data_IF_444106996054
#
_entry.id   IF_444106996054
#
_cell.length_a   1.000
_cell.length_b   1.000
_cell.length_c   1.000
_cell.angle_alpha   90.00
_cell.angle_beta   90.00
_cell.angle_gamma   90.00
#
_symmetry.space_group_name_H-M   'P 1'
#
loop_
_entity.id
_entity.type
_entity.pdbx_description
1 polymer ?
#
# COMPACT_ATOMS: atom_id res chain seq x y z
N UNK A 1 -2.02 -17.55 -6.02
CA UNK A 1 -2.10 -16.53 -6.85
C UNK A 1 -1.18 -15.80 -7.03
N UNK A 2 -1.77 -15.08 -8.19
CA UNK A 2 -0.72 -14.49 -8.82
C UNK A 2 0.38 -13.27 -8.15
N UNK A 3 0.24 -13.29 -6.83
CA UNK A 3 0.27 -12.05 -5.66
C UNK A 3 1.89 -10.77 -6.56
N UNK A 4 2.41 -11.30 -7.97
CA UNK A 4 3.91 -10.43 -8.35
C UNK A 4 2.90 -9.39 -9.48
N UNK A 5 1.66 -10.11 -10.52
CA UNK A 5 2.21 -9.15 -11.45
C UNK A 5 0.00 -8.50 -11.64
N UNK A 6 0.55 -7.19 -11.22
CA UNK A 6 -0.44 -6.34 -11.10
C UNK A 6 -1.44 -6.40 -12.25
N UNK A 7 -0.95 -6.35 -13.36
CA UNK A 7 -1.20 -6.30 -14.72
C UNK A 7 -2.34 -7.69 -15.28
N UNK A 8 -1.31 -8.49 -14.98
CA UNK A 8 -2.62 -9.63 -14.74
C UNK A 8 -3.68 -9.82 -13.99
N UNK A 9 -3.51 -9.74 -13.54
CA UNK A 9 -5.03 -9.65 -11.61
C UNK A 9 -5.40 -8.84 -11.89
N UNK A 10 -5.24 -7.45 -13.27
CA UNK A 10 -6.23 -6.52 -13.67
C UNK A 10 -7.16 -6.96 -14.89
N UNK A 11 -6.22 -7.93 -15.49
CA UNK A 11 -6.86 -8.24 -16.95
C UNK A 11 -7.83 -9.58 -16.59
N UNK A 12 -7.08 -10.39 -15.36
CA UNK A 12 -8.32 -11.62 -14.80
C UNK A 12 -9.72 -10.99 -14.09
N UNK A 13 -9.29 -9.66 -13.51
CA UNK A 13 -10.74 -9.22 -13.06
C UNK A 13 -11.28 -8.52 -13.91
N UNK A 14 -10.94 -8.09 -15.03
CA UNK A 14 -11.52 -7.25 -15.93
C UNK A 14 -12.50 -8.22 -16.75
N UNK A 15 -11.72 -10.18 -16.77
CA UNK A 15 -12.23 -10.93 -17.67
C UNK A 15 -13.33 -11.55 -17.04
N UNK A 16 -13.56 -11.39 -15.72
CA UNK A 16 -14.02 -12.13 -14.82
C UNK A 16 -13.30 -13.58 -14.14
N UNK A 17 -12.27 -13.73 -14.52
CA UNK A 17 -11.93 -14.80 -14.24
C UNK A 17 -11.01 -15.10 -13.06
N UNK A 18 -11.27 -14.55 -12.04
CA UNK A 18 -11.39 -14.79 -10.84
C UNK A 18 -12.33 -15.32 -10.05
N UNK A 19 -12.38 -16.24 -9.36
CA UNK A 19 -13.47 -17.32 -8.66
C UNK A 19 -13.46 -15.92 -6.84
N UNK A 20 -14.51 -16.13 -6.54
CA UNK A 20 -14.83 -15.01 -5.49
C UNK A 20 -13.94 -15.95 -4.08
N UNK A 21 -13.86 -17.46 -4.19
CA UNK A 21 -12.06 -17.62 -3.15
C UNK A 21 -11.05 -17.00 -3.73
N UNK A 22 -11.10 -16.96 -4.47
CA UNK A 22 -9.81 -16.26 -4.52
C UNK A 22 -9.60 -14.81 -4.22
N UNK A 23 -10.80 -13.49 -4.62
CA UNK A 23 -10.88 -12.34 -4.37
C UNK A 23 -10.55 -12.42 -2.20
N UNK A 24 -11.30 -13.60 -2.30
CA UNK A 24 -11.43 -13.83 -0.41
C UNK A 24 -10.09 -13.93 0.05
N UNK A 25 -9.35 -14.68 -0.77
CA UNK A 25 -7.79 -14.85 -0.39
C UNK A 25 -7.10 -13.91 -0.47
N UNK A 26 -7.03 -12.81 -1.66
CA UNK A 26 -6.74 -11.43 -1.73
C UNK A 26 -7.00 -10.54 -0.57
N UNK A 27 -8.64 -10.61 0.03
CA UNK A 27 -8.78 -9.55 1.19
C UNK A 27 -8.07 -10.05 2.45
N UNK A 28 -7.88 -11.57 2.93
CA UNK A 28 -7.20 -11.61 3.64
C UNK A 28 -5.94 -11.59 3.91
N UNK A 29 -4.90 -11.75 3.34
CA UNK A 29 -3.90 -11.72 2.62
C UNK A 29 -3.76 -10.01 2.98
N UNK A 30 -4.25 -9.53 2.11
CA UNK A 30 -4.03 -7.68 2.35
C UNK A 30 -4.55 -7.36 3.80
N UNK A 31 -5.20 -8.47 4.72
CA UNK A 31 -5.48 -7.93 6.16
C UNK A 31 -4.15 -8.53 6.83
N UNK A 32 -3.67 -9.45 6.59
CA UNK A 32 -2.49 -10.18 7.43
C UNK A 32 -1.34 -9.13 7.14
N UNK A 33 -1.34 -8.38 5.56
CA UNK A 33 0.09 -7.42 5.10
C UNK A 33 0.12 -6.76 6.30
N UNK A 34 -1.07 -5.94 6.72
CA UNK A 34 -1.33 -4.64 6.79
C UNK A 34 -0.95 -4.80 8.64
N UNK A 35 -1.81 -5.61 9.46
CA UNK A 35 -0.96 -6.71 10.33
C UNK A 35 0.11 -6.52 10.88
N UNK A 36 0.87 -7.00 10.16
CA UNK A 36 2.47 -7.74 10.03
C UNK A 36 3.15 -6.26 9.86
N UNK A 37 2.47 -6.01 8.91
CA UNK A 37 3.58 -4.41 8.45
C UNK A 37 3.59 -3.07 9.33
N UNK A 38 2.52 -3.30 10.59
CA UNK A 38 2.56 -2.21 11.74
C UNK A 38 2.95 -2.53 12.80
N UNK A 39 2.46 -4.08 12.98
CA UNK A 39 2.75 -4.83 14.68
C UNK A 39 4.39 -5.55 14.70
N UNK A 40 4.92 -5.75 13.34
CA UNK A 40 6.19 -6.32 13.72
C UNK A 40 7.44 -5.17 13.71
N UNK A 41 6.85 -4.27 13.04
CA UNK A 41 8.55 -3.16 13.22
C UNK A 41 7.77 -2.53 14.51
N UNK A 42 7.16 -2.15 15.24
CA UNK A 42 6.79 -1.59 16.26
C UNK A 42 7.52 -2.51 17.40
N UNK A 43 7.25 -3.51 16.94
CA UNK A 43 7.65 -4.93 18.09
C UNK A 43 9.15 -5.15 17.85
N UNK A 44 9.88 -5.02 16.97
CA UNK A 44 10.98 -5.43 16.93
C UNK A 44 11.92 -4.11 17.19
N UNK A 45 11.17 -2.68 17.24
CA UNK A 45 12.55 -1.17 17.16
C UNK A 45 11.38 -0.43 18.60
N UNK A 46 11.20 -1.90 19.30
CA UNK A 46 10.81 -0.83 20.96
C UNK A 46 9.80 0.13 20.83
N UNK A 47 8.73 0.54 20.37
CA UNK A 47 8.17 1.70 20.02
C UNK A 47 6.83 1.88 20.66
N UNK A 48 6.29 2.21 21.64
CA UNK A 48 5.07 2.62 21.95
C UNK A 48 4.45 3.76 21.32
N UNK A 49 2.92 4.07 21.34
CA UNK A 49 2.59 5.34 20.68
C UNK A 49 2.67 6.40 20.62
N UNK A 50 3.82 6.86 20.53
CA UNK A 50 3.90 8.57 20.55
C UNK A 50 3.39 9.05 19.83
N UNK A 51 1.83 9.34 19.99
CA UNK A 51 1.00 10.75 19.40
C UNK A 51 1.67 12.12 19.69
N UNK A 52 2.43 12.68 18.56
CA UNK A 52 2.82 13.92 19.02
C UNK A 52 2.26 14.80 17.41
N UNK A 53 2.38 16.12 16.85
CA UNK A 53 2.18 16.95 16.39
C UNK A 53 2.32 16.15 15.06
N UNK A 54 3.83 15.93 14.74
CA UNK A 54 4.15 15.29 13.58
C UNK A 54 3.82 14.24 13.45
N UNK A 55 3.39 13.02 14.23
CA UNK A 55 2.51 11.72 13.32
C UNK A 55 1.06 12.27 13.17
N UNK A 56 0.44 13.19 13.74
CA UNK A 56 -0.70 13.55 13.62
C UNK A 56 -0.51 13.99 12.19
N UNK A 57 -0.04 15.37 11.70
CA UNK A 57 0.66 15.73 10.68
C UNK A 57 0.62 15.05 9.06
N UNK A 58 1.27 13.90 9.56
CA UNK A 58 1.58 13.04 8.57
C UNK A 58 0.48 11.95 8.21
N UNK A 59 -0.15 11.99 9.10
CA UNK A 59 -1.71 11.09 9.47
C UNK A 59 -2.75 11.50 8.64
N UNK A 60 -2.87 12.95 8.66
CA UNK A 60 -3.86 14.11 7.89
C UNK A 60 -3.15 14.35 6.41
N UNK A 61 -1.91 14.13 6.45
CA UNK A 61 -1.47 14.12 4.86
C UNK A 61 -2.21 12.78 3.97
N UNK A 62 -1.92 11.35 4.63
CA UNK A 62 -1.93 10.46 4.51
C UNK A 62 -3.53 10.17 3.87
N UNK A 63 -4.13 10.58 4.78
CA UNK A 63 -5.68 10.61 4.65
C UNK A 63 -6.20 11.30 3.71
N UNK A 64 -5.60 12.41 3.15
CA UNK A 64 -5.95 13.10 2.17
C UNK A 64 -5.45 12.58 0.94
N UNK A 65 -4.32 11.77 0.62
CA UNK A 65 -3.98 11.01 -0.36
C UNK A 65 -4.82 9.98 -0.55
N UNK A 66 -5.36 9.47 0.63
CA UNK A 66 -5.83 8.13 0.20
C UNK A 66 -7.60 8.52 -0.04
N UNK A 67 -8.05 9.66 0.43
CA UNK A 67 -9.20 10.09 -0.30
C UNK A 67 -8.92 10.32 -1.94
N UNK A 68 -8.28 10.94 -1.95
CA UNK A 68 -8.27 11.40 -3.76
C UNK A 68 -7.63 10.48 -4.56
N UNK A 69 -6.48 9.46 -4.03
CA UNK A 69 -6.05 8.22 -4.44
C UNK A 69 -7.59 7.49 -5.16
N UNK A 70 -7.79 6.78 -3.95
CA UNK A 70 -9.43 6.03 -3.75
C UNK A 70 -10.17 6.81 -4.91
N UNK A 71 -10.68 7.63 -4.57
CA UNK A 71 -11.51 8.55 -5.89
C UNK A 71 -10.85 8.52 -7.38
N UNK A 72 -9.33 8.86 -7.56
CA UNK A 72 -9.05 8.52 -8.50
C UNK A 72 -9.23 7.38 -8.89
N UNK A 73 -9.03 6.50 -8.57
CA UNK A 73 -9.18 4.53 -8.78
C UNK A 73 -11.11 4.27 -9.17
N UNK A 74 -11.81 4.71 -8.29
CA UNK A 74 -13.17 4.72 -8.68
C UNK A 74 -13.25 5.33 -9.81
N UNK A 75 -13.46 6.59 -10.40
CA UNK A 75 -13.25 7.13 -11.78
C UNK A 75 -12.62 6.10 -12.30
N UNK A 76 -11.70 6.12 -12.18
CA UNK A 76 -10.99 5.11 -13.75
C UNK A 76 -11.81 3.54 -13.73
N UNK A 77 -12.69 3.18 -12.53
CA UNK A 77 -13.21 1.57 -12.88
C UNK A 77 -14.72 2.09 -13.53
N UNK A 78 -15.16 3.99 -13.12
CA UNK A 78 -16.18 3.96 -13.50
C UNK A 78 -17.03 3.68 -14.60
N UNK A 79 -16.32 3.67 -15.75
CA UNK A 79 -16.52 3.00 -16.93
C UNK A 79 -16.69 1.76 -17.07
N UNK A 80 -16.56 0.54 -16.42
CA UNK A 80 -16.34 -0.92 -16.61
C UNK A 80 -17.35 -1.78 -15.53
N UNK A 81 -18.11 -1.84 -16.43
CA UNK A 81 -19.72 -2.41 -15.32
C UNK A 81 -19.01 -3.87 -14.63
N UNK A 82 -18.23 -4.97 -15.34
CA UNK A 82 -18.07 -5.95 -14.70
C UNK A 82 -16.75 -6.58 -13.85
N UNK A 83 -15.93 -5.83 -13.65
CA UNK A 83 -15.07 -5.48 -12.19
C UNK A 83 -15.77 -4.28 -11.73
N UNK A 84 -16.05 -4.88 -10.17
CA UNK A 84 -16.80 -4.10 -9.20
C UNK A 84 -15.56 -3.51 -8.66
N UNK A 85 -15.36 -1.96 -8.34
CA UNK A 85 -14.55 -1.25 -7.81
C UNK A 85 -13.68 -1.79 -6.61
N UNK A 86 -14.48 -2.36 -5.43
CA UNK A 86 -14.24 -2.94 -4.09
C UNK A 86 -12.97 -4.00 -4.61
N UNK A 87 -13.74 -5.20 -5.50
CA UNK A 87 -12.91 -6.33 -5.99
C UNK A 87 -11.58 -5.67 -6.51
N UNK A 88 -11.74 -4.66 -7.41
CA UNK A 88 -10.44 -3.92 -7.68
C UNK A 88 -9.41 -3.75 -6.98
N UNK A 89 -9.82 -2.78 -5.40
CA UNK A 89 -8.88 -2.09 -4.48
C UNK A 89 -8.77 -3.10 -3.71
N UNK A 90 -9.18 -4.14 -3.67
CA UNK A 90 -8.70 -5.67 -2.80
C UNK A 90 -7.60 -6.14 -3.12
N UNK A 91 -8.18 -6.73 -4.34
CA UNK A 91 -7.25 -8.00 -5.26
C UNK A 91 -5.82 -7.10 -6.16
N UNK A 92 -5.86 -5.58 -6.20
CA UNK A 92 -4.97 -5.11 -6.53
C UNK A 92 -4.13 -4.66 -5.73
N UNK A 93 -4.46 -4.45 -4.19
CA UNK A 93 -3.52 -3.77 -3.19
C UNK A 93 -2.87 -4.56 -2.62
N UNK A 94 -2.87 -5.71 -2.87
CA UNK A 94 -1.90 -6.96 -2.14
C UNK A 94 -0.66 -6.70 -2.66
N UNK A 95 -0.98 -7.28 -4.38
CA UNK A 95 0.55 -6.69 -5.27
C UNK A 95 0.98 -5.74 -5.11
N UNK A 96 0.48 -4.63 -5.06
CA UNK A 96 1.07 -3.29 -5.12
C UNK A 96 1.69 -3.05 -4.03
N UNK A 97 0.91 -3.30 -2.99
CA UNK A 97 1.61 -3.08 -1.22
C UNK A 97 2.47 -3.22 -1.27
N UNK A 98 2.81 -5.05 -1.42
CA UNK A 98 3.86 -6.13 -1.35
C UNK A 98 5.38 -5.02 -2.29
N UNK A 99 5.33 -4.54 -3.53
CA UNK A 99 6.27 -4.13 -3.79
C UNK A 99 6.69 -2.72 -3.53
N UNK A 100 5.69 -1.66 -2.58
CA UNK A 100 5.98 -0.57 -2.17
C UNK A 100 6.36 -0.84 -0.87
N UNK A 101 6.20 -1.69 0.09
CA UNK A 101 6.66 -2.18 1.15
C UNK A 101 8.34 -2.48 1.27
N UNK A 102 8.29 -3.23 -0.21
CA UNK A 102 9.78 -3.61 -0.20
C UNK A 102 10.88 -2.36 -0.46
N UNK A 103 10.12 -1.32 -1.22
CA UNK A 103 10.75 -0.79 -2.15
C UNK A 103 11.34 0.54 -0.20
N UNK A 104 10.12 0.64 0.66
CA UNK A 104 9.73 1.12 1.66
C UNK A 104 11.23 0.77 2.82
N UNK A 105 11.25 -0.64 3.06
CA UNK A 105 11.96 -1.50 3.94
C UNK A 105 13.65 -1.49 3.12
N UNK A 106 13.94 -1.58 2.28
CA UNK A 106 15.01 -1.23 1.42
C UNK A 106 15.24 0.12 1.77
N UNK A 107 14.88 1.18 1.40
CA UNK A 107 14.99 2.12 1.18
C UNK A 107 15.09 2.78 2.93
N UNK A 108 15.11 2.66 3.93
CA UNK A 108 14.41 2.21 5.19
C UNK A 108 16.47 2.11 5.54
N UNK A 109 16.47 0.48 5.26
CA UNK A 109 17.75 -0.01 5.62
C UNK A 109 18.82 0.80 4.67
N UNK A 110 18.87 1.56 3.83
CA UNK A 110 20.06 1.98 3.64
C UNK A 110 20.10 3.29 4.07
N UNK A 111 19.13 4.34 4.35
CA UNK A 111 19.34 5.27 5.41
C UNK A 111 19.81 5.19 6.64
N UNK A 112 19.06 3.84 6.96
CA UNK A 112 19.60 3.76 8.49
C UNK A 112 20.91 3.39 8.78
N UNK A 113 21.62 2.49 7.29
CA UNK A 113 23.46 2.51 7.27
C UNK A 113 23.85 3.87 7.38
N UNK A 114 23.62 4.45 6.39
CA UNK A 114 23.86 6.14 6.45
C UNK A 114 24.52 7.10 7.61
N UNK A 115 22.84 6.71 8.46
CA UNK A 115 22.87 7.65 9.32
C UNK A 115 23.25 6.69 11.14
N UNK A 116 23.72 5.49 10.60
CA UNK A 116 23.88 4.36 12.23
C UNK A 116 24.37 5.33 13.14
N UNK A 117 25.44 6.34 12.97
CA UNK A 117 26.13 6.91 13.95
C UNK A 117 25.91 7.62 14.23
N UNK A 118 24.85 8.63 13.72
CA UNK A 118 24.50 9.78 14.32
C UNK A 118 23.16 9.75 14.98
N UNK A 119 22.45 8.86 14.89
CA UNK A 119 20.89 8.49 14.92
C UNK A 119 20.58 7.14 15.49
N UNK A 120 19.82 6.78 16.56
CA UNK A 120 19.25 5.51 16.12
C UNK A 120 18.23 5.49 15.49
N UNK A 121 18.24 4.01 15.14
CA UNK A 121 17.86 3.48 14.02
C UNK A 121 16.04 3.54 13.94
N UNK A 122 15.79 3.47 15.65
CA UNK A 122 14.61 3.58 16.17
C UNK A 122 14.23 5.22 15.27
N UNK A 123 14.78 6.31 15.73
CA UNK A 123 14.44 7.47 15.52
C UNK A 123 14.26 8.04 14.32
N UNK A 124 15.50 7.43 13.43
CA UNK A 124 15.43 7.71 11.60
C UNK A 124 14.27 7.09 11.35
N UNK A 125 13.74 5.75 11.72
CA UNK A 125 12.85 5.19 11.00
C UNK A 125 11.36 6.19 11.56
N UNK A 126 11.45 6.63 12.58
CA UNK A 126 10.32 7.87 12.96
C UNK A 126 9.80 9.07 11.91
N UNK A 127 11.35 9.40 11.62
CA UNK A 127 10.78 10.38 10.50
C UNK A 127 10.88 9.79 8.92
N UNK A 128 11.61 8.98 8.93
CA UNK A 128 11.38 8.29 6.87
C UNK A 128 10.10 7.89 7.27
N UNK A 129 9.33 7.53 8.20
CA UNK A 129 8.20 7.04 7.89
C UNK A 129 7.20 7.91 8.01
N UNK A 130 7.14 8.88 8.78
CA UNK A 130 6.19 10.32 8.38
C UNK A 130 6.08 10.78 6.80
N UNK A 131 7.40 10.79 6.07
CA UNK A 131 7.74 11.11 5.00
C UNK A 131 6.98 10.17 4.41
N UNK A 132 7.81 8.85 4.17
CA UNK A 132 7.65 7.70 3.42
C UNK A 132 5.67 7.65 3.18
N UNK A 133 4.70 7.38 4.17
CA UNK A 133 3.43 7.02 4.51
C UNK A 133 2.44 7.73 3.39
N UNK A 134 2.60 9.06 3.44
CA UNK A 134 1.87 9.74 2.43
C UNK A 134 2.18 9.14 0.79
N UNK A 135 3.57 9.10 0.64
CA UNK A 135 4.14 8.67 -0.51
C UNK A 135 3.56 7.61 -0.61
N UNK A 136 3.69 6.61 -0.08
CA UNK A 136 3.68 5.25 0.06
C UNK A 136 1.84 5.07 -0.87
N UNK A 137 1.23 5.90 0.19
CA UNK A 137 -0.07 5.68 -0.07
C UNK A 137 -0.93 6.31 -1.51
N UNK A 138 0.15 7.23 -2.55
CA UNK A 138 -0.11 7.91 -3.20
C UNK A 138 0.36 6.98 -4.57
N UNK A 139 2.06 6.40 -3.89
CA UNK A 139 2.16 5.44 -4.99
C UNK A 139 1.05 3.91 -4.94
N UNK A 140 0.40 3.61 -4.02
CA UNK A 140 -0.37 2.65 -4.39
C UNK A 140 -1.72 2.34 -5.19
N UNK A 141 -2.34 4.07 -5.05
CA UNK A 141 -3.45 4.23 -6.20
C UNK A 141 -2.95 4.73 -7.19
N UNK A 142 -1.72 5.37 -7.02
CA UNK A 142 -1.06 5.45 -8.92
C UNK A 142 -0.83 4.02 -9.54
N UNK A 143 -0.34 2.97 -9.19
CA UNK A 143 -0.03 1.89 -9.76
C UNK A 143 -1.27 1.05 -9.75
N UNK A 144 -2.05 0.88 -8.78
CA UNK A 144 -3.43 0.17 -9.23
C UNK A 144 -4.14 0.97 -10.08
N UNK A 145 -4.51 2.46 -10.28
CA UNK A 145 -5.12 3.65 -11.50
C UNK A 145 -4.25 3.02 -12.77
N UNK A 146 -3.15 3.09 -13.12
CA UNK A 146 -2.63 2.57 -14.06
C UNK A 146 -2.58 1.23 -14.46
N UNK A 147 -2.83 0.56 -13.36
CA UNK A 147 -3.05 -1.03 -13.58
C UNK A 147 -4.67 -1.08 -14.82
N UNK A 148 -5.57 -0.75 -13.78
CA UNK A 148 -6.59 -0.52 -14.18
C UNK A 148 -7.09 0.42 -15.92
N UNK A 149 -6.44 1.07 -16.03
CA UNK A 149 -6.46 2.14 -17.13
C UNK A 149 -5.98 1.34 -18.41
N UNK A 150 -4.97 0.72 -18.30
CA UNK A 150 -4.39 -0.41 -19.03
C UNK A 150 -5.03 -1.73 -19.12
N UNK A 151 -5.75 -2.11 -18.57
CA UNK A 151 -6.75 -3.62 -18.78
C UNK A 151 -8.24 -3.45 -18.67
N UNK A 152 -9.02 -2.51 -18.63
CA UNK A 152 -10.09 -2.34 -18.13
C UNK A 152 -10.59 -1.60 -19.28
N UNK A 153 -10.13 -1.79 -20.60
CA UNK A 153 -10.99 -1.26 -22.18
C UNK A 153 -12.07 -1.91 -22.68
#
# INVERSE_FOLDING_TARGET
MNIWNTNQLAADLASEALSQQQKAQYYIACFYLQIAATVLPMYFLGYSYYLNIVTFASYVATLAVFHVGAMSVYKACSGYKKAGVLDTLVVLSLPVCLKIQLVYWLSYALIALLFAEQQSAAYVWLIYSFVAMPVMVWCQFYLIKKAVQQNYA
#
